data_IF_449092822793
#
_entry.id   IF_449092822793
#
_cell.length_a   1.000
_cell.length_b   1.000
_cell.length_c   1.000
_cell.angle_alpha   90.00
_cell.angle_beta   90.00
_cell.angle_gamma   90.00
#
_symmetry.space_group_name_H-M   'P 1'
#
loop_
_entity.id
_entity.type
_entity.pdbx_description
1 polymer ?
#
# COMPACT_ATOMS: atom_id res chain seq x y z
N UNK A 1 1.43 -17.35 -12.44
CA UNK A 1 2.09 -15.83 -12.14
C UNK A 1 2.71 -15.55 -10.85
N UNK A 2 3.82 -15.15 -10.62
CA UNK A 2 4.25 -14.96 -9.60
C UNK A 2 3.05 -13.79 -8.69
N UNK A 3 2.97 -13.92 -7.50
CA UNK A 3 2.46 -13.02 -7.33
C UNK A 3 2.28 -11.70 -6.81
N UNK A 4 4.09 -11.11 -6.87
CA UNK A 4 4.43 -9.77 -7.18
C UNK A 4 3.76 -9.61 -8.36
N UNK A 5 4.00 -10.91 -9.73
CA UNK A 5 3.41 -10.30 -11.18
C UNK A 5 2.20 -9.55 -11.02
N UNK A 6 1.28 -10.20 -10.25
CA UNK A 6 -0.32 -9.93 -9.90
C UNK A 6 -0.55 -8.83 -9.32
N UNK A 7 0.19 -8.28 -8.16
CA UNK A 7 -0.01 -7.24 -7.41
C UNK A 7 0.64 -5.99 -8.18
N UNK A 8 1.75 -6.10 -8.88
CA UNK A 8 2.06 -5.23 -9.84
C UNK A 8 1.45 -4.57 -11.07
N UNK A 9 0.44 -5.75 -11.70
CA UNK A 9 -0.82 -5.31 -12.57
C UNK A 9 -1.78 -4.38 -11.95
N UNK A 10 -2.14 -5.02 -10.51
CA UNK A 10 -2.95 -4.34 -9.69
C UNK A 10 -2.91 -2.79 -9.90
N UNK A 11 -1.26 -2.45 -9.22
CA UNK A 11 -0.99 -1.03 -8.72
C UNK A 11 -1.08 -0.33 -9.82
N UNK A 12 -0.39 -1.03 -11.28
CA UNK A 12 -0.64 -0.27 -12.84
C UNK A 12 -1.54 -0.02 -12.79
N UNK A 13 -3.10 -0.49 -12.78
CA UNK A 13 -3.97 -0.22 -13.14
C UNK A 13 -4.64 0.64 -12.29
N UNK A 14 -4.40 0.69 -11.18
CA UNK A 14 -5.09 2.03 -9.62
C UNK A 14 -4.27 3.19 -10.22
N UNK A 15 -3.00 3.08 -10.51
CA UNK A 15 -2.10 4.10 -10.92
C UNK A 15 -3.00 5.08 -12.09
N UNK A 16 -3.30 3.78 -13.20
CA UNK A 16 -3.97 4.66 -14.38
C UNK A 16 -5.21 5.19 -14.04
N UNK A 17 -6.31 4.73 -13.01
CA UNK A 17 -7.15 4.98 -12.54
C UNK A 17 -7.32 6.65 -11.75
N UNK A 18 -5.89 7.07 -11.13
CA UNK A 18 -5.75 7.94 -9.80
C UNK A 18 -4.89 9.00 -11.29
N UNK A 19 -4.96 8.56 -12.30
CA UNK A 19 -4.31 9.50 -13.55
C UNK A 19 -5.58 10.15 -14.21
N UNK A 20 -6.62 9.71 -14.32
CA UNK A 20 -7.53 10.01 -14.65
C UNK A 20 -8.76 11.28 -13.58
N UNK A 21 -7.91 11.24 -12.39
CA UNK A 21 -8.92 11.82 -10.90
C UNK A 21 -7.28 12.67 -10.52
N UNK A 22 -6.53 13.11 -11.44
CA UNK A 22 -5.23 13.83 -10.76
C UNK A 22 -5.88 15.18 -10.59
N UNK A 23 -6.22 15.83 -10.86
CA UNK A 23 -7.02 17.22 -10.80
C UNK A 23 -7.41 17.29 -9.34
N UNK A 24 -8.35 16.13 -8.82
CA UNK A 24 -9.05 16.21 -7.23
C UNK A 24 -7.93 15.39 -6.75
N UNK A 25 -7.13 14.58 -7.09
CA UNK A 25 -6.42 13.53 -6.24
C UNK A 25 -4.66 13.83 -6.47
N UNK A 26 -4.22 14.48 -7.15
CA UNK A 26 -2.98 14.76 -7.79
C UNK A 26 -1.56 14.42 -6.41
N UNK A 27 -1.81 14.87 -5.46
CA UNK A 27 -0.92 14.58 -4.48
C UNK A 27 -1.00 13.49 -3.80
N UNK A 28 -1.92 12.05 -4.03
CA UNK A 28 -1.75 10.99 -3.77
C UNK A 28 -2.09 10.28 -4.80
N UNK A 29 -1.79 10.52 -6.31
CA UNK A 29 -1.12 10.06 -7.42
C UNK A 29 0.50 10.05 -7.61
N UNK A 30 1.11 11.00 -6.67
CA UNK A 30 2.36 11.50 -6.49
C UNK A 30 3.22 10.64 -5.66
N UNK A 31 2.21 10.84 -4.46
CA UNK A 31 2.86 9.61 -3.23
C UNK A 31 2.74 7.71 -3.74
N UNK A 32 1.46 8.02 -4.46
CA UNK A 32 1.51 6.05 -4.25
C UNK A 32 2.39 5.97 -5.68
N UNK A 33 2.56 6.53 -6.26
CA UNK A 33 3.71 6.95 -7.60
C UNK A 33 5.12 6.53 -6.92
N UNK A 34 5.46 7.38 -6.05
CA UNK A 34 6.71 7.24 -5.77
C UNK A 34 7.08 6.12 -4.59
N UNK A 35 6.13 5.42 -3.98
CA UNK A 35 5.81 4.42 -3.06
C UNK A 35 6.20 3.08 -3.84
N UNK A 36 5.06 2.99 -5.03
CA UNK A 36 5.56 1.67 -5.95
C UNK A 36 6.91 1.88 -6.80
N UNK A 37 7.12 2.91 -7.07
CA UNK A 37 8.63 3.09 -7.77
C UNK A 37 9.66 2.71 -6.83
N UNK A 38 9.65 3.16 -5.48
CA UNK A 38 10.72 2.67 -3.92
C UNK A 38 9.94 1.10 -3.99
N UNK A 39 9.12 0.89 -3.79
CA UNK A 39 9.00 -1.05 -3.64
C UNK A 39 9.24 -1.67 -5.00
N UNK A 40 9.16 -1.37 -6.36
CA UNK A 40 9.52 -1.99 -7.07
C UNK A 40 11.68 -1.82 -7.81
N UNK A 41 12.03 -0.21 -7.35
CA UNK A 41 13.83 -0.46 -6.77
C UNK A 41 14.00 -1.67 -6.16
N UNK A 42 13.44 -1.36 -4.65
CA UNK A 42 14.00 -2.04 -3.81
C UNK A 42 13.92 -3.56 -3.67
N UNK A 43 12.63 -4.37 -4.64
CA UNK A 43 11.89 -5.48 -4.94
C UNK A 43 13.62 -5.83 -5.93
N UNK A 44 13.78 -5.02 -7.12
CA UNK A 44 14.83 -5.75 -7.39
C UNK A 44 16.15 -5.91 -7.30
N UNK A 45 16.77 -4.99 -6.23
CA UNK A 45 17.28 -4.96 -5.93
C UNK A 45 17.68 -6.12 -4.82
N UNK A 46 17.11 -6.84 -4.08
CA UNK A 46 17.24 -8.09 -3.17
C UNK A 46 18.49 -8.72 -3.59
N UNK A 47 18.22 -9.51 -4.76
CA UNK A 47 19.00 -10.42 -4.83
C UNK A 47 20.87 -9.89 -5.41
N UNK A 48 21.15 -8.35 -5.16
CA UNK A 48 22.20 -7.62 -5.75
C UNK A 48 22.82 -7.62 -4.15
N UNK A 49 22.02 -7.69 -3.18
CA UNK A 49 22.21 -6.93 -1.41
C UNK A 49 23.07 -8.46 -0.63
N UNK A 50 23.54 -8.12 -0.19
CA UNK A 50 24.52 -9.40 0.68
C UNK A 50 23.47 -10.41 1.91
N UNK A 51 24.25 -11.69 1.94
CA UNK A 51 23.25 -12.60 2.47
C UNK A 51 22.40 -12.41 3.78
N UNK A 52 23.45 -11.56 4.64
CA UNK A 52 23.28 -11.45 5.83
C UNK A 52 22.21 -9.99 6.19
N UNK A 53 21.85 -9.23 4.77
CA UNK A 53 20.83 -7.84 4.93
C UNK A 53 19.91 -8.69 4.21
N UNK A 54 20.15 -9.97 3.54
CA UNK A 54 18.64 -10.22 2.56
C UNK A 54 17.14 -9.89 3.29
N UNK A 55 17.36 -10.56 4.77
CA UNK A 55 16.21 -11.26 5.52
C UNK A 55 15.67 -9.75 5.69
N UNK A 56 16.66 -8.64 5.72
CA UNK A 56 15.83 -7.48 6.64
C UNK A 56 15.20 -6.97 5.15
N UNK A 57 15.95 -6.75 4.10
CA UNK A 57 15.20 -5.92 2.90
C UNK A 57 13.84 -6.69 2.34
N UNK A 58 14.14 -8.05 2.90
CA UNK A 58 12.83 -8.79 2.36
C UNK A 58 11.78 -8.51 2.80
N UNK A 59 12.35 -8.30 4.42
CA UNK A 59 10.64 -7.67 5.37
C UNK A 59 10.65 -6.14 5.15
N UNK A 60 11.18 -5.25 4.44
CA UNK A 60 11.22 -3.86 3.80
C UNK A 60 10.55 -3.93 2.90
N UNK A 61 10.54 -4.91 1.89
CA UNK A 61 9.98 -4.77 0.53
C UNK A 61 9.15 -5.21 0.98
N UNK A 62 8.52 -6.73 1.73
CA UNK A 62 7.14 -7.10 2.27
C UNK A 62 6.29 -5.93 3.02
N UNK A 63 6.82 -5.13 3.40
CA UNK A 63 6.47 -4.24 4.78
C UNK A 63 5.60 -3.17 3.38
N UNK A 64 6.30 -2.75 2.56
CA UNK A 64 6.08 -1.84 1.42
C UNK A 64 4.95 -2.07 0.68
N UNK A 65 4.64 -3.31 0.65
CA UNK A 65 4.00 -3.99 -0.27
C UNK A 65 2.69 -3.84 0.40
N UNK A 66 2.31 -4.67 1.35
CA UNK A 66 1.23 -4.40 2.21
C UNK A 66 0.61 -2.99 2.65
N UNK A 67 1.40 -2.01 2.77
CA UNK A 67 1.27 -0.83 2.79
C UNK A 67 0.49 0.35 1.64
N UNK A 68 1.10 -0.08 0.43
CA UNK A 68 0.93 0.34 -0.75
C UNK A 68 -0.71 -0.54 -0.99
N UNK A 69 -0.57 -1.33 -0.53
CA UNK A 69 -1.92 -2.20 -1.11
C UNK A 69 -3.10 -1.35 0.02
N UNK A 70 -2.88 -1.49 1.16
CA UNK A 70 -3.85 -1.04 2.03
C UNK A 70 -4.29 0.77 1.68
N UNK A 71 -3.16 1.44 1.61
CA UNK A 71 -3.48 2.42 1.01
C UNK A 71 -4.24 2.53 -0.47
N UNK A 72 -3.95 1.93 -1.55
CA UNK A 72 -4.73 1.56 -2.48
C UNK A 72 -6.27 1.38 -2.42
N UNK A 73 -6.80 0.37 -1.59
CA UNK A 73 -8.18 0.08 -1.31
C UNK A 73 -8.47 0.95 -0.22
N UNK A 74 -7.95 1.85 0.77
CA UNK A 74 -8.81 3.08 1.84
C UNK A 74 -8.59 4.31 0.85
N UNK A 75 -7.96 4.48 -0.18
CA UNK A 75 -8.31 5.71 -1.32
C UNK A 75 -9.01 5.20 -2.31
N UNK A 76 -9.39 3.66 -2.69
CA UNK A 76 -10.28 3.32 -3.78
C UNK A 76 -11.90 3.55 -2.94
N UNK A 77 -12.12 2.79 -1.90
CA UNK A 77 -13.23 3.49 -0.88
C UNK A 77 -13.66 4.81 -0.82
N UNK A 78 -12.98 5.81 -0.62
CA UNK A 78 -12.93 7.02 -0.28
C UNK A 78 -13.21 7.44 -1.70
N UNK A 79 -12.56 7.21 -2.99
CA UNK A 79 -13.05 7.57 -4.67
C UNK A 79 -14.62 7.39 -4.64
N UNK A 80 -15.04 5.99 -4.13
CA UNK A 80 -16.60 5.70 -4.59
C UNK A 80 -17.41 6.63 -2.80
N UNK A 81 -16.50 7.69 -2.56
CA UNK A 81 -17.49 8.42 -1.60
C UNK A 81 -17.83 7.75 -0.63
N UNK A 82 -17.42 6.53 -0.10
CA UNK A 82 -17.76 6.46 1.27
C UNK A 82 -16.83 6.92 2.20
N UNK A 83 -17.25 6.95 3.41
CA UNK A 83 -17.19 7.34 4.88
C UNK A 83 -15.25 7.43 5.19
N UNK A 84 -14.85 8.17 5.75
CA UNK A 84 -13.41 8.32 6.20
C UNK A 84 -13.20 7.02 7.14
N UNK A 85 -14.58 6.78 8.03
CA UNK A 85 -14.34 5.56 8.87
C UNK A 85 -14.21 4.28 7.62
N UNK A 86 -14.86 4.03 6.86
CA UNK A 86 -15.04 2.72 5.67
C UNK A 86 -14.07 2.60 5.10
N UNK A 87 -13.38 4.05 4.80
CA UNK A 87 -12.33 3.91 3.91
C UNK A 87 -10.53 3.39 5.08
N UNK A 88 -10.58 3.88 6.48
CA UNK A 88 -9.84 3.35 7.18
C UNK A 88 -9.70 1.86 7.43
N UNK A 89 -11.00 1.00 7.68
CA UNK A 89 -11.59 -0.22 8.15
C UNK A 89 -11.09 -0.89 6.40
N UNK A 90 -11.72 -0.04 5.38
CA UNK A 90 -11.02 -1.03 4.05
C UNK A 90 -9.62 -1.09 3.94
N UNK A 91 -9.16 -0.29 4.24
CA UNK A 91 -7.50 -0.02 4.27
C UNK A 91 -6.82 -1.18 5.05
N UNK A 92 -7.29 -1.31 6.38
CA UNK A 92 -6.70 -2.39 7.37
C UNK A 92 -7.16 -3.74 7.19
N UNK A 93 -8.47 -4.09 6.55
CA UNK A 93 -8.95 -5.36 6.59
C UNK A 93 -8.06 -6.06 4.88
N UNK A 94 -8.06 -5.10 4.23
CA UNK A 94 -7.67 -5.57 2.85
C UNK A 94 -6.02 -5.76 3.09
N UNK A 95 -5.15 -5.09 4.17
CA UNK A 95 -4.08 -5.79 4.58
C UNK A 95 -3.83 -6.41 5.80
N UNK A 96 -4.30 -6.45 6.08
CA UNK A 96 -4.77 -7.94 7.17
C UNK A 96 -4.71 -9.44 6.24
N UNK A 97 -5.83 -9.25 5.68
CA UNK A 97 -6.40 -10.01 4.50
C UNK A 97 -5.08 -10.68 3.36
N UNK A 98 -4.37 -9.32 2.93
CA UNK A 98 -3.25 -9.82 2.29
C UNK A 98 -2.03 -9.98 3.05
N UNK A 99 -1.71 -10.16 4.10
CA UNK A 99 -0.87 -10.71 5.27
C UNK A 99 -0.96 -12.55 5.59
N UNK A 100 -2.60 -12.54 5.66
CA UNK A 100 -3.01 -14.02 5.54
C UNK A 100 -2.56 -14.84 4.58
N UNK A 101 -3.33 -14.29 3.17
CA UNK A 101 -2.80 -14.66 1.81
C UNK A 101 -1.11 -15.27 1.49
N UNK A 102 0.00 -14.37 2.37
CA UNK A 102 1.40 -14.09 1.62
C UNK A 102 2.01 -15.23 3.09
N UNK A 103 1.33 -14.86 4.07
CA UNK A 103 2.30 -14.98 5.07
C UNK A 103 1.65 -16.31 6.15
N UNK A 104 2.67 -17.60 6.19
CA UNK A 104 2.05 -18.23 7.29
C UNK A 104 2.00 -18.05 8.77
N UNK A 105 1.55 -18.56 9.27
CA UNK A 105 1.37 -17.95 11.35
C UNK A 105 2.46 -17.44 11.54
N UNK A 106 3.83 -17.75 11.32
CA UNK A 106 4.71 -17.02 12.25
C UNK A 106 5.04 -16.33 11.31
N UNK A 107 4.91 -15.80 9.97
CA UNK A 107 4.97 -14.19 9.33
C UNK A 107 3.89 -13.45 9.54
N UNK A 108 3.32 -14.18 10.17
CA UNK A 108 1.65 -13.41 10.55
C UNK A 108 1.91 -12.26 11.71
N UNK A 109 2.78 -13.14 12.63
CA UNK A 109 3.13 -12.33 14.28
C UNK A 109 3.73 -11.26 13.79
N UNK A 110 4.94 -11.27 12.68
CA UNK A 110 6.06 -10.69 12.50
C UNK A 110 5.24 -9.20 12.25
N UNK A 111 4.23 -8.91 11.18
CA UNK A 111 3.87 -7.97 10.54
C UNK A 111 2.66 -7.61 10.94
N UNK A 112 1.98 -7.91 12.16
CA UNK A 112 0.65 -7.14 12.44
C UNK A 112 0.59 -5.74 13.50
N UNK A 113 2.04 -5.11 13.02
CA UNK A 113 2.49 -4.02 13.47
C UNK A 113 1.71 -3.05 12.17
N UNK A 114 1.88 -3.70 10.89
CA UNK A 114 1.24 -2.47 9.87
C UNK A 114 -0.05 -2.45 9.75
N UNK A 115 -0.67 -2.79 10.09
CA UNK A 115 -2.32 -2.80 9.97
C UNK A 115 -2.55 -1.10 10.97
N UNK A 116 -1.63 -1.63 12.42
CA UNK A 116 -1.84 -0.23 13.21
C UNK A 116 -1.19 1.40 12.32
N UNK A 117 -0.02 1.03 10.93
CA UNK A 117 0.85 1.88 10.65
C UNK A 117 -0.22 2.57 9.39
N UNK A 118 -1.01 1.71 9.43
CA UNK A 118 -1.78 2.61 8.07
C UNK A 118 -2.72 3.10 8.70
N UNK A 119 -3.70 2.68 9.75
CA UNK A 119 -4.45 3.45 10.09
C UNK A 119 -3.59 4.78 10.59
N UNK A 120 -2.88 5.17 11.29
CA UNK A 120 -2.59 6.48 10.96
C UNK A 120 -1.82 7.18 9.91
N UNK A 121 -1.06 6.52 8.60
CA UNK A 121 -0.92 6.86 7.74
C UNK A 121 -2.52 7.31 6.70
N UNK A 122 -3.76 6.86 6.99
CA UNK A 122 -5.17 6.83 6.44
C UNK A 122 -5.81 7.64 7.36
N UNK A 123 -5.58 8.29 8.10
CA UNK A 123 -5.97 8.93 8.67
C UNK A 123 -5.04 10.84 8.43
N UNK A 124 -3.98 10.78 8.14
CA UNK A 124 -3.04 11.71 7.43
C UNK A 124 -3.65 11.74 5.93
N UNK A 125 -4.11 11.12 5.28
CA UNK A 125 -4.26 10.70 3.87
C UNK A 125 -5.82 11.80 4.01
N UNK A 126 -7.14 11.07 4.75
CA UNK A 126 -7.92 11.25 4.73
C UNK A 126 -8.47 12.84 5.31
N UNK A 127 -7.54 13.18 6.11
CA UNK A 127 -7.88 14.80 6.12
C UNK A 127 -7.03 15.39 5.68
N UNK A 128 -6.08 15.22 4.80
CA UNK A 128 -5.54 16.02 3.33
C UNK A 128 -6.53 16.15 2.31
N UNK A 129 -6.82 14.79 1.94
CA UNK A 129 -8.47 15.55 0.96
C UNK A 129 -9.41 16.17 1.48
N UNK A 130 -9.62 16.75 2.95
CA UNK A 130 -10.85 16.87 3.69
C UNK A 130 -10.83 18.32 3.25
N UNK A 131 -9.59 18.88 3.37
CA UNK A 131 -9.26 20.39 2.72
C UNK A 131 -8.84 20.61 1.54
N UNK A 132 -8.73 19.75 0.90
CA UNK A 132 -8.22 19.78 -0.67
C UNK A 132 -9.73 20.38 -1.43
N UNK A 133 -10.95 19.94 -0.57
CA UNK A 133 -12.62 20.10 -0.92
C UNK A 133 -13.29 21.71 -0.11
N UNK A 134 -12.49 22.16 0.54
CA UNK A 134 -13.21 23.65 0.57
C UNK A 134 -12.22 24.65 -0.37
#
# INVERSE_FOLDING_TARGET
MSLVSFLSCIYFIFTVVLLFKRNTMGKIYITFGLLTYIFVTLYSYIPKIPSNLQQLSIFIAFSLMIIIFGIMFGVFMKMLKKSNRASTIASIVSSFLLILVLFNIEGYLTYMYIPVLLYMLQNKVNNKLNTCNT
#
